data_IF_156779322426
#
_entry.id   IF_156779322426
#
_cell.length_a   1.000
_cell.length_b   1.000
_cell.length_c   1.000
_cell.angle_alpha   90.00
_cell.angle_beta   90.00
_cell.angle_gamma   90.00
#
_symmetry.space_group_name_H-M   'P 1'
#
loop_
_entity.id
_entity.type
_entity.pdbx_description
1 polymer ?
#
# COMPACT_ATOMS: atom_id res chain seq x y z
N UNK A 1 -18.65 1.13 7.96
CA UNK A 1 -18.11 0.01 6.78
C UNK A 1 -19.69 -0.21 6.21
N UNK A 2 -20.11 -0.09 4.83
CA UNK A 2 -20.86 -0.94 3.69
C UNK A 2 -20.67 -2.84 4.01
N UNK A 3 -21.32 -3.20 4.60
CA UNK A 3 -21.14 -4.38 4.67
C UNK A 3 -21.06 -5.45 3.44
N UNK A 4 -20.49 -6.78 3.49
CA UNK A 4 -21.02 -7.14 1.80
C UNK A 4 -21.75 -8.97 2.26
N UNK A 5 -22.93 -9.34 1.58
CA UNK A 5 -23.72 -10.29 1.46
C UNK A 5 -22.66 -11.56 1.25
N UNK A 6 -22.83 -12.66 1.92
CA UNK A 6 -22.69 -13.91 1.49
C UNK A 6 -22.33 -14.26 0.47
N UNK A 7 -23.21 -14.47 -0.80
CA UNK A 7 -23.19 -14.10 -1.92
C UNK A 7 -21.94 -13.34 -2.61
N UNK A 8 -22.05 -11.94 -2.34
CA UNK A 8 -21.23 -11.09 -3.13
C UNK A 8 -19.49 -11.84 -2.45
N UNK A 9 -19.44 -11.92 -1.53
CA UNK A 9 -18.22 -12.93 -1.28
C UNK A 9 -17.88 -13.63 -1.92
N UNK A 10 -18.53 -14.45 -2.00
CA UNK A 10 -18.17 -15.84 -2.72
C UNK A 10 -18.08 -15.30 -4.30
N UNK A 11 -18.79 -14.66 -5.27
CA UNK A 11 -18.42 -14.00 -6.37
C UNK A 11 -17.49 -13.00 -6.37
N UNK A 12 -16.93 -12.29 -5.65
CA UNK A 12 -16.32 -11.33 -5.84
C UNK A 12 -14.64 -12.45 -5.21
N UNK A 13 -14.74 -13.24 -4.49
CA UNK A 13 -13.54 -14.10 -3.70
C UNK A 13 -13.38 -15.16 -4.54
N UNK A 14 -14.22 -15.51 -5.86
CA UNK A 14 -14.07 -16.50 -6.70
C UNK A 14 -14.48 -17.87 -5.81
N UNK A 15 -14.57 -17.31 -4.46
CA UNK A 15 -14.83 -19.16 -3.95
C UNK A 15 -16.24 -19.87 -3.95
N UNK A 16 -16.49 -20.94 -3.83
CA UNK A 16 -17.59 -21.99 -3.26
C UNK A 16 -18.31 -21.95 -2.15
N UNK A 17 -19.30 -21.46 -2.53
CA UNK A 17 -20.46 -21.02 -1.11
C UNK A 17 -21.23 -21.86 -0.47
N UNK A 18 -21.25 -22.68 0.61
CA UNK A 18 -22.11 -23.51 1.34
C UNK A 18 -22.12 -23.11 2.56
N UNK A 19 -23.53 -23.51 2.75
CA UNK A 19 -24.24 -22.85 3.60
C UNK A 19 -25.65 -21.89 3.45
N UNK A 20 -26.17 -21.38 4.68
CA UNK A 20 -27.13 -20.54 4.32
C UNK A 20 -26.87 -19.31 4.37
N UNK A 21 -26.22 -18.76 2.94
CA UNK A 21 -26.22 -17.05 3.44
C UNK A 21 -27.21 -16.07 4.05
N UNK A 22 -28.27 -16.62 3.54
CA UNK A 22 -29.11 -15.31 4.11
C UNK A 22 -29.55 -15.35 5.47
N UNK A 23 -28.79 -16.28 6.42
CA UNK A 23 -28.75 -16.16 7.59
C UNK A 23 -27.72 -15.28 7.98
N UNK A 24 -26.69 -15.38 7.31
CA UNK A 24 -25.25 -15.50 7.81
C UNK A 24 -24.58 -13.82 8.40
N UNK A 25 -25.83 -13.35 8.26
CA UNK A 25 -25.17 -11.41 8.32
C UNK A 25 -24.19 -10.63 7.22
N UNK A 26 -24.00 -9.77 7.70
CA UNK A 26 -23.06 -8.81 6.64
C UNK A 26 -21.33 -9.15 7.20
N UNK A 27 -20.59 -9.02 6.16
CA UNK A 27 -18.95 -8.95 6.28
C UNK A 27 -18.49 -8.13 5.85
N UNK A 28 -17.90 -7.30 7.46
CA UNK A 28 -16.97 -6.00 7.07
C UNK A 28 -15.82 -6.24 7.62
N UNK A 29 -15.11 -7.27 8.35
CA UNK A 29 -14.41 -7.09 8.40
C UNK A 29 -13.49 -8.45 7.82
N UNK A 30 -12.06 -8.30 8.00
CA UNK A 30 -11.66 -9.30 7.12
C UNK A 30 -9.98 -9.90 8.33
N UNK A 31 -10.28 -11.25 8.63
CA UNK A 31 -9.64 -11.43 9.52
C UNK A 31 -8.53 -12.59 9.16
N UNK A 32 -7.49 -12.68 9.28
CA UNK A 32 -6.35 -13.53 8.89
C UNK A 32 -5.64 -14.00 10.27
N UNK A 33 -5.54 -13.56 11.16
CA UNK A 33 -5.10 -13.97 12.40
C UNK A 33 -6.31 -14.03 13.67
N UNK A 34 -6.40 -15.54 14.20
CA UNK A 34 -7.22 -15.37 15.10
C UNK A 34 -7.24 -14.97 16.44
N UNK A 35 -6.24 -13.99 17.27
CA UNK A 35 -6.09 -13.72 17.87
C UNK A 35 -6.38 -12.02 17.74
N UNK A 36 -6.46 -11.46 17.12
CA UNK A 36 -6.75 -10.37 16.00
C UNK A 36 -8.14 -9.92 16.40
N UNK A 37 -9.26 -10.70 16.99
CA UNK A 37 -10.66 -11.36 16.59
C UNK A 37 -11.55 -9.66 17.19
N UNK A 38 -12.13 -9.08 16.70
CA UNK A 38 -12.68 -7.74 17.73
C UNK A 38 -14.01 -7.79 17.51
N UNK A 39 -14.74 -8.31 16.42
CA UNK A 39 -16.34 -7.97 15.09
C UNK A 39 -16.63 -9.30 15.08
N UNK A 40 -16.70 -10.08 15.98
CA UNK A 40 -16.99 -12.08 15.32
C UNK A 40 -18.60 -11.85 14.67
N UNK A 41 -19.12 -11.48 15.02
CA UNK A 41 -20.49 -11.61 14.09
C UNK A 41 -20.18 -10.74 12.41
N UNK A 42 -19.16 -9.90 12.33
CA UNK A 42 -19.02 -9.10 10.82
C UNK A 42 -17.68 -9.91 10.09
N UNK A 43 -17.04 -10.43 11.23
CA UNK A 43 -15.62 -11.11 10.67
C UNK A 43 -15.84 -12.37 9.54
N UNK A 44 -15.07 -12.11 8.24
CA UNK A 44 -14.31 -13.14 7.50
C UNK A 44 -13.27 -13.25 7.89
N UNK A 45 -12.90 -14.81 8.53
CA UNK A 45 -12.25 -15.72 9.28
C UNK A 45 -11.33 -15.98 7.46
N UNK A 46 -9.91 -15.95 7.11
CA UNK A 46 -9.01 -16.44 6.17
C UNK A 46 -8.80 -17.99 6.71
N UNK A 47 -8.78 -19.12 6.89
CA UNK A 47 -8.14 -20.18 7.65
C UNK A 47 -6.39 -20.58 6.40
N UNK A 48 -5.85 -19.80 6.54
CA UNK A 48 -4.39 -19.74 5.80
C UNK A 48 -3.63 -20.75 6.49
N UNK A 49 -2.88 -21.89 5.66
CA UNK A 49 -2.08 -22.36 5.73
C UNK A 49 -0.60 -22.06 5.49
N UNK A 50 0.63 -21.89 6.29
CA UNK A 50 1.81 -21.62 6.06
C UNK A 50 2.64 -22.60 6.72
N UNK A 51 3.97 -22.75 6.37
CA UNK A 51 4.91 -23.72 7.02
C UNK A 51 5.12 -23.65 8.60
N UNK A 52 4.52 -22.32 9.31
CA UNK A 52 4.60 -22.25 10.83
C UNK A 52 3.38 -22.76 11.26
N UNK A 53 1.80 -22.71 10.53
CA UNK A 53 0.76 -23.46 11.35
C UNK A 53 -0.28 -23.39 10.39
N UNK A 54 -1.28 -23.73 10.84
CA UNK A 54 -2.64 -23.96 10.04
C UNK A 54 -3.89 -23.78 10.47
N UNK A 55 -4.13 -22.28 10.04
CA UNK A 55 -5.40 -21.57 10.39
C UNK A 55 -7.01 -22.31 10.25
N UNK A 56 -6.69 -23.43 9.92
CA UNK A 56 -8.28 -24.56 10.07
C UNK A 56 -7.95 -24.95 11.52
N UNK A 57 -7.08 -24.78 12.34
CA UNK A 57 -7.50 -25.31 13.74
C UNK A 57 -8.03 -24.36 14.47
N UNK A 58 -8.18 -23.23 14.37
CA UNK A 58 -8.54 -22.13 14.96
C UNK A 58 -10.39 -21.71 14.90
N UNK A 59 -10.72 -22.51 13.18
CA UNK A 59 -12.41 -22.48 12.98
C UNK A 59 -12.91 -22.62 14.40
N UNK A 60 -12.94 -24.08 15.15
CA UNK A 60 -14.48 -24.01 15.73
C UNK A 60 -13.88 -23.31 17.35
N UNK A 61 -12.94 -22.34 17.37
CA UNK A 61 -12.71 -21.27 18.63
C UNK A 61 -13.15 -20.30 18.17
N UNK A 62 -13.07 -19.53 16.97
CA UNK A 62 -13.43 -19.15 16.46
C UNK A 62 -15.50 -18.83 16.42
N UNK A 63 -15.74 -19.89 16.12
CA UNK A 63 -16.86 -20.28 15.55
C UNK A 63 -17.54 -20.05 16.88
N UNK A 64 -17.31 -20.69 18.01
CA UNK A 64 -17.79 -20.51 19.72
C UNK A 64 -17.96 -18.78 19.79
N UNK A 65 -16.76 -17.79 19.32
CA UNK A 65 -16.46 -16.63 19.38
C UNK A 65 -17.63 -15.73 18.86
N UNK A 66 -18.49 -16.68 17.82
CA UNK A 66 -19.48 -15.83 17.13
C UNK A 66 -19.24 -15.07 15.96
N UNK A 67 -18.00 -16.11 15.59
CA UNK A 67 -17.18 -15.60 13.76
C UNK A 67 -18.51 -17.01 13.04
N UNK A 68 -18.71 -16.76 11.54
CA UNK A 68 -19.91 -17.22 10.53
C UNK A 68 -19.50 -17.13 9.32
N UNK A 69 -18.44 -16.62 9.28
CA UNK A 69 -17.97 -16.65 7.64
C UNK A 69 -16.43 -17.14 7.46
N UNK A 70 -16.24 -18.17 7.21
CA UNK A 70 -14.96 -18.67 6.86
C UNK A 70 -14.37 -19.54 5.48
N UNK A 71 -13.36 -18.70 5.00
CA UNK A 71 -12.83 -18.98 3.85
C UNK A 71 -11.73 -20.36 3.96
N UNK A 72 -11.75 -21.78 3.47
CA UNK A 72 -11.42 -22.52 3.40
C UNK A 72 -10.50 -23.53 2.86
N UNK A 73 -9.52 -24.06 2.66
CA UNK A 73 -9.58 -24.72 1.64
C UNK A 73 -8.84 -26.40 1.96
N UNK A 74 -9.72 -26.77 2.77
CA UNK A 74 -9.44 -28.03 3.38
C UNK A 74 -11.34 -28.31 2.94
N UNK A 75 -11.09 -29.43 3.02
CA UNK A 75 -12.92 -30.30 2.42
C UNK A 75 -13.60 -30.74 3.21
N UNK A 76 -12.76 -30.29 4.54
CA UNK A 76 -13.67 -31.76 6.00
C UNK A 76 -13.82 -30.30 6.59
N UNK A 77 -15.16 -29.86 6.31
CA UNK A 77 -16.09 -29.65 6.71
C UNK A 77 -16.53 -29.73 8.33
N UNK A 78 -16.59 -28.97 9.32
CA UNK A 78 -16.85 -29.04 10.77
C UNK A 78 -18.21 -29.27 10.82
N UNK A 79 -18.62 -30.69 11.32
CA UNK A 79 -20.07 -30.90 11.38
C UNK A 79 -20.45 -30.16 12.65
N UNK A 80 -19.27 -29.63 13.42
CA UNK A 80 -19.66 -28.53 14.84
C UNK A 80 -20.05 -27.39 14.56
N UNK A 81 -20.04 -26.80 12.91
CA UNK A 81 -20.71 -25.53 12.59
C UNK A 81 -21.45 -25.54 12.05
N UNK A 82 -23.10 -25.56 12.61
CA UNK A 82 -24.10 -25.79 11.63
C UNK A 82 -24.44 -25.20 10.71
N UNK A 83 -24.10 -23.66 11.53
CA UNK A 83 -24.87 -22.34 11.03
C UNK A 83 -23.60 -21.31 10.37
N UNK A 84 -22.31 -21.92 10.34
CA UNK A 84 -21.35 -21.37 9.27
C UNK A 84 -21.43 -21.61 7.94
N UNK A 85 -21.16 -20.30 7.07
CA UNK A 85 -21.18 -20.10 6.07
C UNK A 85 -19.18 -20.27 4.77
N UNK A 86 -19.05 -21.48 4.51
CA UNK A 86 -18.09 -22.04 4.55
C UNK A 86 -17.91 -21.29 2.75
N UNK A 87 -16.62 -20.69 2.55
CA UNK A 87 -15.99 -20.32 0.93
C UNK A 87 -14.57 -20.91 0.88
N UNK A 88 -14.95 -21.90 -0.02
CA UNK A 88 -13.92 -23.28 -0.51
C UNK A 88 -13.51 -22.52 -1.38
N UNK A 89 -11.68 -22.50 -1.29
CA UNK A 89 -10.71 -22.51 -2.49
C UNK A 89 -9.76 -23.17 -1.88
N UNK A 90 -8.60 -23.24 -3.62
CA UNK A 90 -7.70 -23.99 -3.29
C UNK A 90 -6.35 -22.95 -2.95
N UNK A 91 -6.78 -22.09 -2.89
CA UNK A 91 -6.19 -20.64 -2.55
C UNK A 91 -6.11 -20.05 -1.46
N UNK A 92 -6.38 -19.78 -0.33
CA UNK A 92 -7.08 -18.82 0.41
C UNK A 92 -6.25 -17.32 0.14
N UNK A 93 -5.11 -17.16 0.06
CA UNK A 93 -4.53 -16.21 -0.06
C UNK A 93 -5.25 -15.43 -1.61
N UNK A 94 -5.13 -16.08 -2.48
CA UNK A 94 -5.88 -15.72 -4.10
C UNK A 94 -6.65 -15.49 -3.95
N UNK A 95 -7.84 -15.58 -2.72
CA UNK A 95 -9.16 -15.36 -2.59
C UNK A 95 -9.42 -14.43 -1.66
N UNK A 96 -8.31 -13.76 -0.81
CA UNK A 96 -8.50 -12.80 0.41
C UNK A 96 -7.92 -11.17 -0.92
N UNK A 97 -6.86 -11.95 -2.21
CA UNK A 97 -6.50 -11.10 -2.63
C UNK A 97 -7.48 -10.67 -3.72
N UNK A 98 -7.97 -11.51 -4.27
CA UNK A 98 -9.57 -11.27 -5.25
C UNK A 98 -10.48 -10.69 -4.67
N UNK A 99 -10.33 -10.90 -3.35
CA UNK A 99 -12.05 -9.82 -2.52
C UNK A 99 -11.52 -8.51 -2.57
N UNK A 100 -10.11 -8.33 -2.00
CA UNK A 100 -9.86 -7.00 -1.89
C UNK A 100 -9.24 -6.08 -2.88
N UNK A 101 -9.13 -6.95 -4.16
CA UNK A 101 -9.19 -6.49 -5.60
C UNK A 101 -10.16 -5.53 -5.90
N UNK A 102 -11.31 -6.66 -6.00
CA UNK A 102 -12.85 -6.41 -6.13
C UNK A 102 -13.39 -5.37 -5.62
N UNK A 103 -12.98 -5.06 -4.07
CA UNK A 103 -13.67 -4.01 -2.86
C UNK A 103 -12.51 -2.55 -3.50
N UNK A 104 -11.84 -2.38 -3.99
CA UNK A 104 -10.25 -1.42 -4.33
C UNK A 104 -11.15 -0.83 -6.05
N UNK A 105 -12.04 -1.75 -6.48
CA UNK A 105 -12.12 -1.29 -7.38
C UNK A 105 -13.66 -0.36 -7.88
N UNK A 106 -14.29 0.05 -6.32
CA UNK A 106 -15.71 0.23 -6.75
C UNK A 106 -15.29 1.80 -5.78
N UNK A 107 -13.84 2.26 -6.00
CA UNK A 107 -13.78 4.04 -5.32
C UNK A 107 -12.73 4.12 -6.55
N UNK A 108 -13.35 5.36 -7.15
CA UNK A 108 -12.80 5.99 -8.14
C UNK A 108 -11.73 7.27 -7.63
N UNK A 109 -11.10 7.28 -5.99
CA UNK A 109 -10.32 7.97 -5.25
C UNK A 109 -8.89 8.11 -6.45
N UNK A 110 -7.96 8.96 -5.97
CA UNK A 110 -6.83 8.81 -5.94
C UNK A 110 -6.12 7.59 -5.06
N UNK A 111 -4.99 6.94 -6.31
CA UNK A 111 -4.80 6.21 -4.69
C UNK A 111 -2.96 6.21 -4.85
N UNK A 112 -2.12 6.62 -4.36
CA UNK A 112 -0.54 6.74 -4.18
C UNK A 112 0.27 5.27 -3.81
N UNK A 113 0.66 4.46 -5.03
CA UNK A 113 1.32 3.39 -4.69
C UNK A 113 2.55 3.52 -4.39
N UNK A 114 3.43 3.02 -3.24
CA UNK A 114 4.60 3.30 -2.79
C UNK A 114 5.53 2.05 -2.65
N UNK A 115 6.75 2.01 -3.66
CA UNK A 115 7.91 0.98 -3.52
C UNK A 115 9.17 1.73 -3.21
N UNK A 116 9.72 0.87 -3.10
CA UNK A 116 11.31 1.22 -2.81
C UNK A 116 11.83 0.00 -1.82
N UNK A 117 13.50 0.27 -1.60
CA UNK A 117 14.10 -0.39 -0.36
C UNK A 117 14.19 0.08 0.91
N UNK A 118 14.12 0.70 0.82
CA UNK A 118 13.83 1.74 2.16
C UNK A 118 12.69 3.11 2.08
N UNK A 119 12.52 3.70 3.31
CA UNK A 119 12.02 4.69 3.41
C UNK A 119 10.12 4.67 3.12
N UNK A 120 9.96 3.69 2.48
CA UNK A 120 8.28 3.62 2.36
C UNK A 120 7.39 3.71 3.27
N UNK A 121 7.55 3.23 4.74
CA UNK A 121 6.85 3.54 6.10
C UNK A 121 6.82 4.93 6.18
N UNK A 122 8.05 5.93 6.35
CA UNK A 122 8.48 6.90 6.39
C UNK A 122 7.40 7.61 5.67
N UNK A 123 7.50 7.70 4.53
CA UNK A 123 7.00 8.49 3.54
C UNK A 123 5.21 8.26 3.67
N UNK A 124 5.14 7.10 3.97
CA UNK A 124 3.22 7.32 3.77
C UNK A 124 2.84 7.98 5.32
N UNK A 125 4.09 7.70 6.12
CA UNK A 125 3.39 8.40 7.53
C UNK A 125 3.65 10.04 7.21
N UNK A 126 4.75 10.45 6.95
CA UNK A 126 5.12 11.56 6.66
C UNK A 126 3.81 12.68 5.92
N UNK A 127 3.69 11.69 4.55
CA UNK A 127 2.45 12.11 3.68
C UNK A 127 1.07 12.19 4.20
N UNK A 128 0.50 11.47 5.52
CA UNK A 128 -0.29 11.71 5.84
C UNK A 128 -0.60 12.37 6.83
N UNK A 129 0.65 12.40 7.19
CA UNK A 129 0.76 14.17 9.15
C UNK A 129 1.07 15.05 8.10
N UNK A 130 1.41 15.50 6.51
CA UNK A 130 1.16 16.65 5.96
C UNK A 130 0.12 17.13 5.23
N UNK A 131 -1.17 16.25 5.09
CA UNK A 131 -2.26 16.11 4.06
C UNK A 131 -3.82 15.58 5.14
N UNK A 132 -3.42 14.99 6.15
CA UNK A 132 -4.70 14.61 6.58
C UNK A 132 -5.72 15.71 7.31
N UNK A 133 -5.31 16.94 7.39
CA UNK A 133 -6.40 17.97 7.82
C UNK A 133 -7.01 18.73 6.38
N UNK A 134 -6.83 18.30 5.09
CA UNK A 134 -7.00 19.04 4.08
C UNK A 134 -7.76 17.81 2.93
N UNK A 135 -7.58 16.35 3.20
CA UNK A 135 -7.63 15.48 2.58
C UNK A 135 -8.07 14.15 3.60
N UNK A 136 -9.45 13.40 3.29
CA UNK A 136 -9.16 12.16 4.43
C UNK A 136 -8.64 10.95 3.35
N UNK A 137 -7.33 10.34 3.94
CA UNK A 137 -6.94 9.54 4.05
C UNK A 137 -6.82 7.90 4.58
N UNK A 138 -7.44 7.17 3.52
CA UNK A 138 -6.81 5.71 4.16
C UNK A 138 -5.65 5.62 3.32
N UNK A 139 -4.96 4.28 4.49
CA UNK A 139 -3.31 3.65 4.37
C UNK A 139 -3.27 2.91 4.73
N UNK A 140 -1.99 2.61 4.18
CA UNK A 140 -1.37 1.10 5.01
C UNK A 140 -1.21 0.97 6.87
N UNK A 141 -1.81 0.43 7.80
CA UNK A 141 -1.79 0.42 8.98
C UNK A 141 0.20 0.20 9.14
N UNK A 142 0.96 0.36 9.58
CA UNK A 142 2.28 0.00 9.92
C UNK A 142 2.99 -0.55 8.27
N UNK A 143 3.97 -1.00 8.60
CA UNK A 143 4.03 -1.66 7.44
C UNK A 143 3.71 -2.97 6.44
N UNK A 144 2.54 -2.41 6.42
CA UNK A 144 1.32 -4.00 5.64
C UNK A 144 1.70 -3.65 4.64
N UNK A 145 2.81 -4.07 3.96
CA UNK A 145 3.16 -3.81 2.52
C UNK A 145 3.22 -5.25 1.60
N UNK A 146 3.40 -6.26 2.45
CA UNK A 146 3.27 -8.21 1.99
C UNK A 146 2.24 -7.68 1.13
N UNK A 147 1.90 -9.44 0.92
CA UNK A 147 0.99 -10.51 0.35
C UNK A 147 -0.24 -10.25 1.11
N UNK A 148 -0.59 -10.45 2.39
CA UNK A 148 -1.36 -10.42 3.03
C UNK A 148 -2.01 -8.76 3.45
N UNK A 149 -0.59 -8.30 3.89
CA UNK A 149 -0.82 -7.20 4.62
C UNK A 149 -1.73 -5.88 3.88
N UNK A 150 -1.49 -5.48 2.55
CA UNK A 150 -1.84 -4.64 1.33
C UNK A 150 -3.19 -4.94 1.26
N UNK A 151 -3.85 -6.79 0.61
CA UNK A 151 -5.15 -6.73 0.72
C UNK A 151 -5.85 -5.85 2.14
N UNK A 152 -4.94 -6.40 3.31
CA UNK A 152 -6.12 -6.00 4.72
C UNK A 152 -6.40 -4.10 4.53
N UNK A 153 -5.08 -3.61 4.07
CA UNK A 153 -4.76 -1.86 3.95
C UNK A 153 -5.80 -1.31 2.95
N UNK A 154 -6.26 -2.00 1.96
CA UNK A 154 -7.32 -2.12 0.97
C UNK A 154 -8.60 -1.91 1.25
N UNK A 155 -8.72 -3.24 1.65
CA UNK A 155 -10.16 -3.05 2.24
C UNK A 155 -10.48 -2.20 3.53
N UNK A 156 -9.70 -1.41 3.91
CA UNK A 156 -9.96 -0.18 4.88
C UNK A 156 -10.57 0.77 4.33
N UNK A 157 -10.80 0.56 2.50
CA UNK A 157 -11.74 2.12 1.54
C UNK A 157 -12.90 2.04 2.60
N UNK A 158 -13.21 3.52 2.35
CA UNK A 158 -14.73 3.40 2.19
C UNK A 158 -15.19 5.08 1.39
N UNK A 159 -16.32 5.08 1.26
CA UNK A 159 -16.38 6.24 0.80
C UNK A 159 -16.11 7.51 1.35
N UNK A 160 -15.96 7.56 2.17
CA UNK A 160 -15.71 9.05 3.06
C UNK A 160 -13.95 9.54 2.51
N UNK A 161 -13.40 8.16 1.75
CA UNK A 161 -11.70 8.63 1.79
C UNK A 161 -12.01 9.19 0.76
N UNK A 162 -10.46 10.28 0.62
CA UNK A 162 -10.69 11.14 -0.95
C UNK A 162 -9.13 10.92 -1.53
N UNK A 163 -8.06 10.08 -0.62
CA UNK A 163 -7.24 9.80 -1.02
C UNK A 163 -6.78 8.42 -0.02
N UNK A 164 -6.20 7.24 -1.24
CA UNK A 164 -5.43 6.65 -0.64
C UNK A 164 -4.15 6.11 -1.01
N UNK A 165 -3.09 5.98 0.03
CA UNK A 165 -1.76 5.78 0.12
C UNK A 165 -1.22 4.08 0.74
N UNK A 166 -0.74 3.53 -0.22
CA UNK A 166 -0.12 1.80 -0.03
C UNK A 166 1.04 1.88 -0.28
N UNK A 167 1.56 1.27 0.66
CA UNK A 167 3.14 0.87 0.61
C UNK A 167 3.06 -0.44 -0.15
N UNK A 168 3.87 -0.97 -1.05
CA UNK A 168 4.28 -2.54 -1.61
C UNK A 168 5.66 -3.05 -1.35
N UNK A 169 5.83 -3.65 -0.57
CA UNK A 169 7.25 -4.56 -0.52
C UNK A 169 7.12 -5.84 -0.91
N UNK A 170 8.11 -6.81 -1.47
CA UNK A 170 8.51 -7.51 -2.51
C UNK A 170 9.39 -8.35 -1.60
N UNK A 171 10.03 -9.99 -1.72
CA UNK A 171 10.53 -10.69 -1.12
C UNK A 171 10.69 -11.70 -2.59
N UNK A 172 10.06 -11.56 -4.00
CA UNK A 172 10.15 -12.49 -4.46
C UNK A 172 9.84 -12.36 -5.94
N UNK A 173 10.52 -12.93 -7.14
CA UNK A 173 9.53 -12.57 -8.45
C UNK A 173 8.33 -12.66 -8.58
N UNK A 174 7.56 -11.91 -9.54
CA UNK A 174 6.01 -12.04 -9.58
C UNK A 174 5.08 -11.52 -8.26
N UNK A 175 5.51 -11.25 -7.16
CA UNK A 175 4.48 -10.50 -6.10
C UNK A 175 4.15 -9.69 -6.23
N UNK A 176 4.78 -8.49 -6.88
CA UNK A 176 4.79 -6.97 -7.10
C UNK A 176 3.13 -6.73 -7.97
N UNK A 177 3.74 -7.61 -9.01
CA UNK A 177 1.93 -7.87 -10.14
C UNK A 177 0.84 -7.90 -9.71
N UNK A 178 1.13 -9.00 -8.77
CA UNK A 178 -0.15 -9.27 -7.49
C UNK A 178 -0.55 -7.66 -6.42
N UNK A 179 0.34 -7.23 -6.07
CA UNK A 179 0.10 -5.95 -5.26
C UNK A 179 -0.52 -4.77 -6.53
N UNK A 180 0.17 -4.94 -7.42
CA UNK A 180 -0.60 -3.70 -8.34
C UNK A 180 -1.96 -4.29 -8.62
N UNK A 181 -2.23 -5.35 -9.24
CA UNK A 181 -3.72 -5.60 -8.98
C UNK A 181 -4.47 -5.49 -8.12
N UNK A 182 -4.19 -5.14 -7.14
CA UNK A 182 -5.14 -5.04 -5.62
C UNK A 182 -4.93 -4.04 -5.32
N UNK A 183 -3.80 -3.07 -5.41
CA UNK A 183 -3.43 -1.46 -5.01
C UNK A 183 -3.85 -0.40 -6.33
N UNK A 184 -3.79 -0.90 -7.49
CA UNK A 184 -4.22 -0.35 -8.48
C UNK A 184 -3.74 1.04 -8.94
N UNK A 185 -2.40 1.67 -8.33
CA UNK A 185 -2.10 3.15 -7.84
C UNK A 185 -2.73 4.07 -9.46
N UNK A 186 -3.23 5.58 -9.42
CA UNK A 186 -2.73 6.31 -10.30
C UNK A 186 -1.72 7.00 -9.90
N UNK A 187 -0.96 7.16 -8.90
CA UNK A 187 -0.08 7.87 -9.18
C UNK A 187 0.95 6.62 -8.32
N UNK A 188 2.11 7.02 -8.54
CA UNK A 188 3.55 6.02 -8.42
C UNK A 188 4.57 6.75 -7.76
N UNK A 189 5.14 6.06 -6.07
CA UNK A 189 6.36 6.82 -5.96
C UNK A 189 7.16 5.59 -5.81
N UNK A 190 8.32 6.09 -6.00
CA UNK A 190 9.72 4.99 -5.97
C UNK A 190 10.62 5.78 -5.12
N UNK A 191 10.68 5.47 -3.41
CA UNK A 191 12.02 6.15 -2.58
C UNK A 191 13.24 5.68 -3.29
N UNK A 192 13.89 4.45 -2.80
CA UNK A 192 15.15 4.17 -3.54
C UNK A 192 15.38 2.81 -3.90
N UNK A 193 16.54 2.66 -4.44
CA UNK A 193 16.96 1.00 -4.43
C UNK A 193 18.34 0.73 -3.48
N UNK A 194 18.19 0.13 -2.68
CA UNK A 194 19.45 -0.30 -1.70
C UNK A 194 19.48 -1.70 -1.54
N UNK A 195 20.35 -1.92 -0.80
CA UNK A 195 21.11 -3.82 -0.36
C UNK A 195 19.53 -5.00 0.00
N UNK A 196 19.06 -3.79 0.40
CA UNK A 196 17.41 -4.48 1.47
C UNK A 196 17.31 -5.41 0.43
N UNK A 197 16.70 -6.80 1.19
CA UNK A 197 16.08 -8.03 0.41
C UNK A 197 16.24 -8.20 -0.78
N UNK A 198 17.72 -8.86 -1.16
CA UNK A 198 18.35 -9.30 -2.40
C UNK A 198 17.98 -10.53 -2.75
N UNK A 199 17.85 -11.24 -1.31
CA UNK A 199 17.79 -12.77 -1.36
C UNK A 199 16.91 -13.18 -2.63
N UNK A 200 16.09 -12.81 -3.49
CA UNK A 200 15.24 -13.27 -4.64
C UNK A 200 15.16 -12.36 -5.57
N UNK A 201 16.71 -11.96 -6.13
CA UNK A 201 16.85 -11.26 -7.38
C UNK A 201 17.94 -11.63 -7.66
N UNK A 202 18.31 -11.28 -9.18
CA UNK A 202 19.36 -11.13 -10.03
C UNK A 202 20.18 -10.26 -9.40
N UNK A 203 20.11 -9.27 -8.98
CA UNK A 203 20.87 -7.92 -8.52
C UNK A 203 19.87 -6.86 -8.66
N UNK A 204 20.14 -5.89 -8.26
CA UNK A 204 19.53 -4.43 -8.40
C UNK A 204 18.72 -4.23 -9.54
N UNK A 205 19.25 -4.34 -10.76
CA UNK A 205 18.20 -4.15 -11.85
C UNK A 205 16.91 -5.05 -12.47
N UNK A 206 17.15 -6.41 -11.69
CA UNK A 206 15.67 -7.17 -11.78
C UNK A 206 15.25 -7.09 -10.69
N UNK A 207 15.55 -6.50 -9.71
CA UNK A 207 15.01 -5.94 -8.18
C UNK A 207 14.17 -4.92 -8.75
N UNK A 208 14.56 -4.20 -9.64
CA UNK A 208 14.16 -2.80 -10.14
C UNK A 208 12.93 -3.09 -10.92
N UNK A 209 13.49 -3.68 -11.51
CA UNK A 209 12.33 -4.40 -13.07
C UNK A 209 11.34 -4.85 -12.26
N UNK A 210 11.04 -5.65 -11.31
CA UNK A 210 10.15 -5.73 -10.37
C UNK A 210 9.57 -5.20 -9.76
N UNK A 211 10.37 -4.29 -8.96
CA UNK A 211 9.45 -3.02 -8.14
C UNK A 211 8.82 -2.28 -9.39
N UNK A 212 9.07 -2.06 -10.91
CA UNK A 212 8.66 -0.56 -11.51
C UNK A 212 7.01 -1.68 -11.76
N UNK A 213 6.95 -2.88 -11.91
CA UNK A 213 5.64 -3.75 -12.16
C UNK A 213 4.59 -3.10 -11.07
N UNK A 214 4.87 -2.10 -10.00
CA UNK A 214 3.52 -1.54 -9.56
C UNK A 214 3.00 -0.13 -10.17
N UNK A 215 4.08 0.12 -11.37
CA UNK A 215 3.66 1.17 -11.88
C UNK A 215 3.11 1.14 -13.22
N UNK A 216 2.23 0.00 -13.43
CA UNK A 216 2.07 -0.40 -15.10
C UNK A 216 1.13 0.80 -15.31
N UNK A 217 0.20 0.93 -14.78
CA UNK A 217 -1.32 1.51 -14.64
C UNK A 217 -1.22 3.47 -14.39
N UNK A 218 -0.22 3.36 -13.61
CA UNK A 218 -0.08 5.24 -13.33
C UNK A 218 -0.06 6.10 -14.14
N UNK A 219 -0.69 7.52 -13.76
CA UNK A 219 -0.74 8.53 -14.80
C UNK A 219 0.79 9.24 -14.34
N UNK A 220 1.37 8.73 -13.30
CA UNK A 220 1.94 9.93 -13.13
C UNK A 220 2.91 9.45 -11.64
N UNK A 221 4.68 9.32 -11.99
CA UNK A 221 5.76 8.23 -11.40
C UNK A 221 6.59 9.49 -10.73
N UNK A 222 6.29 9.32 -9.55
CA UNK A 222 7.24 10.47 -8.48
C UNK A 222 8.68 9.21 -8.44
N UNK A 223 10.10 10.07 -8.89
CA UNK A 223 11.06 9.02 -8.37
C UNK A 223 12.59 10.52 -7.83
N UNK A 224 13.28 10.26 -7.52
CA UNK A 224 14.72 10.99 -7.38
C UNK A 224 15.61 10.80 -8.43
N UNK A 225 15.56 11.86 -9.36
CA UNK A 225 16.81 11.83 -10.74
C UNK A 225 18.36 11.68 -9.87
N UNK A 226 18.69 11.67 -8.64
CA UNK A 226 19.88 11.41 -8.88
C UNK A 226 20.42 10.09 -8.20
N UNK A 227 19.29 9.05 -8.53
CA UNK A 227 19.06 7.80 -8.28
C UNK A 227 19.13 7.12 -10.15
N UNK A 228 20.83 7.42 -10.42
CA UNK A 228 21.15 7.00 -11.22
C UNK A 228 20.61 5.90 -12.45
N UNK A 229 20.84 4.60 -11.59
CA UNK A 229 20.10 3.54 -12.31
C UNK A 229 18.14 3.32 -11.96
N UNK A 230 17.90 3.88 -11.41
CA UNK A 230 16.14 3.88 -11.20
C UNK A 230 16.49 5.37 -12.21
N UNK A 231 16.67 6.85 -12.81
CA UNK A 231 16.48 7.37 -13.68
C UNK A 231 16.64 6.74 -14.97
N UNK A 232 17.80 5.90 -15.42
CA UNK A 232 18.10 5.17 -16.37
C UNK A 232 16.67 4.67 -16.63
N UNK A 233 16.85 3.41 -15.86
CA UNK A 233 15.51 2.29 -16.13
C UNK A 233 14.22 3.11 -16.45
N UNK A 234 13.59 4.26 -16.00
CA UNK A 234 12.33 4.65 -16.16
C UNK A 234 12.80 5.08 -17.40
N UNK A 235 13.78 6.45 -18.03
CA UNK A 235 13.78 7.29 -19.43
C UNK A 235 14.08 5.90 -20.35
N UNK A 236 14.08 4.23 -20.33
CA UNK A 236 14.73 3.08 -21.08
C UNK A 236 12.81 3.08 -21.21
N UNK A 237 12.13 2.68 -20.20
CA UNK A 237 10.64 2.54 -20.02
C UNK A 237 9.49 3.37 -20.98
N UNK A 238 10.10 5.14 -21.15
CA UNK A 238 9.00 5.75 -21.76
C UNK A 238 8.38 5.23 -23.13
N UNK A 239 8.66 4.84 -24.03
CA UNK A 239 8.06 3.91 -25.04
C UNK A 239 7.21 3.12 -24.88
N UNK A 240 7.39 1.87 -23.81
CA UNK A 240 6.58 1.09 -23.68
C UNK A 240 5.25 1.68 -22.74
N UNK A 241 5.66 3.07 -21.67
CA UNK A 241 4.69 3.79 -20.72
C UNK A 241 4.22 5.01 -21.37
N UNK A 242 3.73 5.38 -22.76
CA UNK A 242 3.65 6.96 -23.71
C UNK A 242 2.92 7.74 -22.76
N UNK A 243 1.95 7.26 -21.85
CA UNK A 243 0.56 7.79 -21.27
C UNK A 243 1.38 8.41 -19.67
N UNK A 244 2.27 7.78 -19.34
CA UNK A 244 3.29 7.95 -17.96
C UNK A 244 3.97 9.13 -17.93
N UNK A 245 3.43 10.32 -16.84
CA UNK A 245 4.49 11.35 -16.64
C UNK A 245 5.13 10.77 -15.92
N UNK A 246 6.72 11.43 -15.96
CA UNK A 246 7.39 10.98 -14.80
C UNK A 246 7.71 12.51 -14.49
N UNK A 247 7.70 12.29 -13.41
CA UNK A 247 7.80 13.61 -12.04
C UNK A 247 8.94 13.67 -11.79
N UNK A 248 10.34 14.20 -11.77
CA UNK A 248 11.98 13.47 -10.84
C UNK A 248 11.76 15.31 -10.01
N UNK A 249 12.34 14.43 -9.15
CA UNK A 249 12.75 15.64 -8.15
C UNK A 249 14.58 14.96 -7.95
N UNK A 250 15.69 16.07 -7.77
CA UNK A 250 16.69 15.99 -7.30
C UNK A 250 17.69 17.30 -7.20
N UNK A 251 18.97 16.92 -7.24
CA UNK A 251 20.18 17.91 -7.23
C UNK A 251 20.22 18.70 -8.65
N UNK A 252 20.13 17.45 -9.55
CA UNK A 252 20.20 17.69 -11.00
C UNK A 252 19.61 18.86 -11.39
N UNK A 253 20.20 19.84 -12.24
CA UNK A 253 19.39 20.94 -12.88
C UNK A 253 18.31 20.32 -13.82
N UNK A 254 18.38 19.26 -13.98
CA UNK A 254 17.02 18.87 -15.45
C UNK A 254 16.01 17.84 -14.14
N UNK A 255 16.48 17.79 -13.32
CA UNK A 255 14.95 17.60 -12.48
C UNK A 255 13.86 18.19 -12.65
N UNK A 256 12.56 18.15 -12.58
CA UNK A 256 11.05 18.74 -12.50
C UNK A 256 11.05 19.53 -11.55
N UNK A 257 12.04 19.23 -10.19
CA UNK A 257 11.23 19.29 -8.77
C UNK A 257 12.67 19.71 -8.18
N UNK A 258 13.49 20.66 -8.04
CA UNK A 258 15.13 21.26 -8.20
C UNK A 258 15.39 21.53 -6.93
N UNK A 259 16.12 20.53 -5.83
CA UNK A 259 16.69 20.73 -4.82
C UNK A 259 17.93 21.85 -4.86
N UNK A 260 17.31 23.02 -4.59
CA UNK A 260 18.60 24.42 -5.09
C UNK A 260 19.47 24.56 -3.74
N UNK A 261 19.29 24.41 -2.67
CA UNK A 261 19.88 24.89 -1.65
C UNK A 261 19.62 23.92 -0.23
N UNK A 262 19.74 23.81 1.21
CA UNK A 262 20.53 22.94 1.80
C UNK A 262 20.81 24.08 3.19
N UNK A 263 20.22 24.86 3.80
CA UNK A 263 20.89 25.28 5.07
C UNK A 263 20.24 24.62 6.48
N UNK A 264 21.63 24.39 6.98
CA UNK A 264 21.53 23.48 8.70
C UNK A 264 21.89 25.06 9.70
N UNK A 265 20.12 25.28 10.07
CA UNK A 265 20.47 25.97 11.68
C UNK A 265 19.86 25.24 12.74
N UNK A 266 20.38 24.85 13.72
CA UNK A 266 19.29 25.21 15.03
C UNK A 266 18.50 23.87 15.01
N UNK A 267 19.22 22.83 14.50
CA UNK A 267 19.05 21.34 14.58
C UNK A 267 17.82 20.94 13.48
N UNK A 268 17.68 21.84 12.43
CA UNK A 268 16.90 22.28 11.37
C UNK A 268 17.26 22.03 10.24
N UNK A 269 17.00 21.77 8.92
CA UNK A 269 17.44 21.51 7.90
C UNK A 269 16.39 22.24 6.84
N UNK A 270 16.73 23.52 6.45
CA UNK A 270 15.69 24.64 5.59
C UNK A 270 16.24 24.40 3.74
N UNK A 271 15.74 23.83 3.40
CA UNK A 271 15.50 23.44 1.93
C UNK A 271 14.88 24.55 1.08
N UNK A 272 15.60 24.91 0.28
CA UNK A 272 15.01 25.81 -1.20
C UNK A 272 14.89 24.86 -2.81
N UNK A 273 13.44 24.87 -2.85
CA UNK A 273 13.34 23.84 -3.92
C UNK A 273 12.58 25.35 -5.10
N UNK A 274 12.44 24.27 -6.31
CA UNK A 274 12.10 24.87 -7.62
C UNK A 274 11.09 23.97 -8.04
N UNK A 275 9.98 23.62 -8.17
CA UNK A 275 9.10 22.93 -8.89
C UNK A 275 8.92 23.66 -10.10
N UNK A 276 9.27 23.65 -10.91
CA UNK A 276 8.88 24.51 -12.37
C UNK A 276 8.45 25.57 -12.74
N UNK A 277 9.54 26.67 -11.79
CA UNK A 277 9.82 27.91 -11.68
C UNK A 277 8.46 28.25 -10.68
N UNK A 278 8.27 27.89 -10.00
CA UNK A 278 7.63 28.26 -8.91
C UNK A 278 8.81 27.75 -7.46
N UNK A 279 8.94 28.89 -6.51
CA UNK A 279 9.90 28.82 -5.17
C UNK A 279 9.53 28.20 -4.30
N UNK A 280 9.79 26.77 -3.17
CA UNK A 280 9.26 26.65 -2.35
C UNK A 280 10.46 26.85 -1.22
N UNK A 281 10.43 27.52 0.21
CA UNK A 281 11.26 27.78 1.24
C UNK A 281 10.57 27.17 1.91
N UNK A 282 11.04 25.64 2.99
CA UNK A 282 10.64 25.37 4.03
C UNK A 282 11.72 24.42 4.89
N UNK A 283 11.17 23.97 5.84
CA UNK A 283 12.09 23.56 6.92
C UNK A 283 11.83 22.47 7.76
N UNK A 284 12.78 21.22 8.17
CA UNK A 284 12.37 20.22 8.30
C UNK A 284 13.53 19.80 9.88
N UNK A 285 12.44 19.24 10.85
CA UNK A 285 13.17 18.76 11.80
C UNK A 285 13.99 17.93 11.90
N UNK A 286 15.02 17.66 10.97
CA UNK A 286 16.09 16.43 10.76
C UNK A 286 17.10 17.29 9.85
N UNK A 287 18.52 16.37 10.19
CA UNK A 287 20.09 17.14 9.43
C UNK A 287 20.34 15.63 8.80
N UNK A 288 20.05 14.32 8.73
CA UNK A 288 20.40 13.32 8.05
C UNK A 288 20.23 13.27 6.42
N UNK A 289 20.99 12.86 5.73
CA UNK A 289 20.59 12.82 3.99
C UNK A 289 18.93 11.72 4.07
N UNK A 290 18.63 10.37 4.89
CA UNK A 290 17.75 10.00 4.91
C UNK A 290 16.24 10.65 5.06
N UNK A 291 16.72 11.48 6.13
CA UNK A 291 15.14 12.29 6.20
C UNK A 291 14.98 12.66 5.61
N UNK A 292 16.00 13.73 5.08
CA UNK A 292 16.27 15.10 4.02
C UNK A 292 15.26 14.23 2.72
N UNK A 293 16.37 12.94 2.45
CA UNK A 293 15.49 12.80 0.89
C UNK A 293 13.59 11.93 1.05
N UNK A 294 12.86 11.86 2.23
CA UNK A 294 12.05 10.92 2.26
C UNK A 294 11.28 12.59 2.36
N UNK A 295 12.01 13.47 3.25
CA UNK A 295 11.02 15.28 3.10
C UNK A 295 10.69 15.56 1.17
N UNK A 296 12.28 15.19 0.79
CA UNK A 296 12.01 15.59 -1.08
C UNK A 296 10.76 14.62 -1.63
N UNK A 297 10.95 13.28 -0.96
CA UNK A 297 9.63 12.23 -1.76
C UNK A 297 8.41 12.86 -1.04
N UNK A 298 8.52 12.92 0.17
CA UNK A 298 6.88 13.66 0.32
C UNK A 298 6.37 14.71 -0.20
N UNK A 299 7.42 15.88 -0.52
CA UNK A 299 7.48 17.52 -1.13
C UNK A 299 6.97 17.07 -2.71
N UNK A 300 7.81 16.24 -3.14
CA UNK A 300 7.19 15.73 -4.70
C UNK A 300 5.88 15.02 -4.73
N UNK A 301 5.69 14.15 -4.01
CA UNK A 301 4.39 13.53 -3.81
C UNK A 301 3.47 14.25 -3.70
N UNK A 302 3.27 15.45 -3.17
CA UNK A 302 2.43 16.10 -2.25
C UNK A 302 1.81 17.10 -3.96
N UNK A 303 3.30 17.67 -4.72
CA UNK A 303 3.03 18.23 -5.96
C UNK A 303 2.31 17.12 -6.84
N UNK A 304 2.48 15.82 -7.25
CA UNK A 304 1.61 15.43 -7.86
C UNK A 304 0.51 15.55 -7.70
N UNK A 305 -0.25 15.31 -6.11
CA UNK A 305 -1.24 15.42 -5.64
C UNK A 305 -2.20 16.79 -5.63
N UNK A 306 -1.38 17.63 -5.88
CA UNK A 306 -1.75 19.01 -6.32
C UNK A 306 -2.08 19.91 -4.74
N UNK A 307 -1.61 19.24 -3.91
CA UNK A 307 -0.94 19.83 -2.86
C UNK A 307 0.56 20.35 -2.10
N UNK A 308 1.35 21.33 -2.59
CA UNK A 308 2.50 21.73 -2.08
C UNK A 308 2.54 22.61 -1.66
N UNK A 309 1.81 23.30 -1.46
CA UNK A 309 1.53 24.86 0.02
C UNK A 309 1.24 23.80 1.05
N UNK A 310 0.25 23.24 1.17
CA UNK A 310 0.29 22.49 2.47
C UNK A 310 1.02 21.27 2.86
N UNK A 311 1.89 20.83 1.73
CA UNK A 311 3.68 19.76 2.16
C UNK A 311 4.12 21.14 2.73
N UNK A 312 4.56 22.38 2.18
CA UNK A 312 5.59 22.74 2.41
C UNK A 312 5.58 23.77 3.71
N UNK A 313 3.92 24.17 4.19
CA UNK A 313 3.74 24.51 5.72
C UNK A 313 4.29 23.67 6.60
N UNK A 314 3.84 22.36 6.70
CA UNK A 314 4.03 21.38 7.81
C UNK A 314 5.13 20.71 7.37
N UNK A 315 5.86 20.82 6.88
CA UNK A 315 7.22 19.81 7.06
C UNK A 315 8.05 20.18 8.13
N UNK A 316 7.48 21.17 9.00
CA UNK A 316 8.30 21.68 10.41
C UNK A 316 7.47 20.50 11.19
N UNK A 317 6.43 20.03 10.93
CA UNK A 317 5.60 19.24 12.22
C UNK A 317 5.76 17.97 11.48
N UNK A 318 6.50 17.23 10.55
CA UNK A 318 6.87 15.76 10.37
C UNK A 318 7.32 15.12 11.91
N UNK A 319 6.46 14.01 12.18
CA UNK A 319 6.51 13.42 12.99
C UNK A 319 7.99 12.48 13.01
N UNK A 320 8.94 11.96 13.95
CA UNK A 320 9.76 11.51 14.85
C UNK A 320 10.12 10.02 13.71
N UNK A 321 11.05 9.77 13.92
CA UNK A 321 10.81 8.71 12.57
C UNK A 321 11.23 7.38 13.95
N UNK A 322 9.70 7.07 13.72
CA UNK A 322 9.43 5.59 14.77
C UNK A 322 10.22 4.11 14.26
N UNK A 323 11.41 3.73 14.93
CA UNK A 323 11.57 2.87 14.57
C UNK A 323 10.35 1.37 14.54
#
# INVERSE_FOLDING_TARGET
>A
MKGYAAADIARLSGAIMEGDGARAGMVQHLLTDSRKLSFPSTSLFFAIKTNQGDGHHYIAELYKQGVRHFVVSDTKLSQDCPDAIWYRTDNVIACLQRLAAAHRQKFGIPVLGITGSNGKTIVKEWLNALLQDVVNIVRSPRSFNSQLGVPLSVWAMQDEHELGIFEAGISRKGEMQLLEKIIRPTIGLITNLGAAHSEGFDGDADKLTEKLLLFQSVAVLVYCKDHLLVDEALQRSREAFPNRALLSWGKSPEADIRLLNIKVENNTSELEVDASGRFFTFSIPYLDAAALENAMHCFAAAVALGYPDQAALRMMQLPPLSM
#
